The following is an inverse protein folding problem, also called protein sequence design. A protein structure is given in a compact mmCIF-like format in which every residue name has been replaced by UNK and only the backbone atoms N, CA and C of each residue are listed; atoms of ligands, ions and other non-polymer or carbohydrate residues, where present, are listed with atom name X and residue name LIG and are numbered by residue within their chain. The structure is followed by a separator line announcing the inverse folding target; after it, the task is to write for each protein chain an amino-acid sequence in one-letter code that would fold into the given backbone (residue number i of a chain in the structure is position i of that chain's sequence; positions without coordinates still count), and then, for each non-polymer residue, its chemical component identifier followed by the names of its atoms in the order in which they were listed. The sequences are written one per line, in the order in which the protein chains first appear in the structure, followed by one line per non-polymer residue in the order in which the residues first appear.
data_IF_205767160462
#
_entry.id   IF_205767160462
#
_cell.length_a   1.000
_cell.length_b   1.000
_cell.length_c   1.000
_cell.angle_alpha   90.00
_cell.angle_beta   90.00
_cell.angle_gamma   90.00
#
_symmetry.space_group_name_H-M   'P 1'
#
loop_
_entity.id
_entity.type
_entity.pdbx_description
1 polymer ?
#
# COMPACT_ATOMS: atom_id res chain seq x y z
N UNK A 1 9.00 -20.88 -3.42
CA UNK A 1 7.46 -19.91 -4.50
C UNK A 1 7.11 -19.11 -3.24
N UNK A 2 7.45 -17.43 -3.24
CA UNK A 2 6.91 -16.66 -2.10
C UNK A 2 5.31 -16.70 -2.35
N UNK A 3 4.69 -16.65 -1.11
CA UNK A 3 3.20 -17.12 -0.80
C UNK A 3 2.48 -15.44 -1.36
N UNK A 4 1.42 -15.85 -2.16
CA UNK A 4 0.83 -14.91 -2.50
C UNK A 4 0.07 -14.48 -1.62
N UNK A 5 -0.69 -13.61 -1.70
CA UNK A 5 -1.44 -12.73 -0.54
C UNK A 5 -2.70 -11.82 -1.05
N UNK A 6 -3.60 -11.81 -0.30
CA UNK A 6 -5.45 -10.91 -0.94
C UNK A 6 -4.78 -9.29 -0.74
N UNK A 7 -5.11 -8.51 -1.81
CA UNK A 7 -4.84 -6.70 -1.36
C UNK A 7 -6.03 -6.79 -1.79
N UNK A 8 -6.17 -5.15 -2.42
CA UNK A 8 -7.36 -4.62 -2.86
C UNK A 8 -6.86 -4.37 -4.24
N UNK A 9 -7.73 -4.54 -5.58
CA UNK A 9 -7.24 -4.08 -7.04
C UNK A 9 -6.97 -2.60 -7.22
N UNK A 10 -7.58 -1.71 -6.65
CA UNK A 10 -7.28 -0.54 -6.96
C UNK A 10 -7.62 0.55 -6.06
N UNK A 11 -8.03 2.20 -6.01
CA UNK A 11 -8.37 3.16 -4.76
C UNK A 11 -9.77 2.75 -5.13
N UNK A 12 -10.94 2.68 -4.16
CA UNK A 12 -12.00 3.28 -4.01
C UNK A 12 -12.61 3.62 -3.28
N UNK A 13 -13.57 4.30 -3.37
CA UNK A 13 -14.16 5.05 -1.48
C UNK A 13 -15.91 4.45 -1.84
N UNK A 14 -16.53 4.79 -0.71
CA UNK A 14 -17.77 4.08 -0.59
C UNK A 14 -18.54 5.04 0.38
N UNK A 15 -19.49 5.72 0.81
CA UNK A 15 -20.06 6.20 1.56
C UNK A 15 -21.78 6.20 2.32
N UNK A 16 -21.81 6.36 3.81
CA UNK A 16 -22.98 5.80 3.93
C UNK A 16 -23.46 6.99 4.82
N UNK A 17 -25.00 7.33 4.82
CA UNK A 17 -25.38 8.30 6.32
C UNK A 17 -25.64 7.07 7.36
N UNK A 18 -25.89 7.51 8.91
CA UNK A 18 -26.49 6.51 9.92
C UNK A 18 -27.09 7.83 11.00
N UNK A 19 -27.38 8.18 10.99
CA UNK A 19 -28.14 9.27 12.92
C UNK A 19 -27.32 10.36 12.20
N UNK A 20 -27.67 10.37 10.97
CA UNK A 20 -27.45 11.92 10.51
C UNK A 20 -25.74 12.01 10.42
N UNK A 21 -24.76 11.27 10.69
CA UNK A 21 -23.26 11.21 10.22
C UNK A 21 -23.43 11.03 9.43
N UNK A 22 -22.35 11.19 8.29
CA UNK A 22 -21.69 10.34 7.11
C UNK A 22 -20.33 10.29 7.47
N UNK A 23 -20.58 8.72 6.95
CA UNK A 23 -18.87 8.38 6.52
C UNK A 23 -18.70 7.77 5.46
N UNK A 24 -17.18 8.35 4.60
CA UNK A 24 -16.86 8.19 3.67
C UNK A 24 -15.71 7.14 3.84
N UNK A 25 -15.66 5.56 3.49
CA UNK A 25 -14.23 5.04 3.88
C UNK A 25 -13.61 4.89 1.95
N UNK A 26 -12.10 5.48 2.50
CA UNK A 26 -11.54 5.12 1.79
C UNK A 26 -10.53 3.57 1.39
N UNK A 27 -10.33 3.44 0.62
CA UNK A 27 -9.03 1.81 0.40
C UNK A 27 -8.56 2.42 -0.37
N UNK A 28 -6.70 2.22 -0.42
CA UNK A 28 -5.73 2.07 -1.18
C UNK A 28 -5.22 0.75 -0.88
N UNK A 29 -4.48 0.09 -2.25
CA UNK A 29 -3.28 -1.18 -2.29
C UNK A 29 -2.39 0.31 -2.79
N UNK A 30 -1.26 -0.70 -0.97
CA UNK A 30 0.39 0.34 -0.90
C UNK A 30 1.18 -0.65 -0.62
N UNK A 31 1.88 -0.27 -0.83
CA UNK A 31 3.35 -1.45 -0.41
C UNK A 31 4.21 -1.17 0.71
N UNK A 32 4.26 -0.09 1.15
CA UNK A 32 4.51 0.59 2.30
C UNK A 32 4.44 1.27 3.89
N UNK A 33 4.64 1.59 4.35
CA UNK A 33 4.18 2.40 5.71
C UNK A 33 4.57 3.85 5.17
N UNK A 34 5.69 4.32 4.31
CA UNK A 34 5.47 5.66 3.60
C UNK A 34 4.03 6.23 2.41
N UNK A 35 3.94 4.34 1.66
CA UNK A 35 2.92 4.81 1.13
C UNK A 35 1.49 5.26 1.43
N UNK A 36 1.29 4.36 2.57
CA UNK A 36 0.62 4.47 3.82
C UNK A 36 -0.03 5.76 4.08
N UNK A 37 1.01 6.56 4.74
CA UNK A 37 1.11 7.49 5.66
C UNK A 37 0.90 8.48 4.47
N UNK A 38 1.40 8.31 2.83
CA UNK A 38 0.79 9.48 1.94
C UNK A 38 -0.39 9.40 1.66
N UNK A 39 -1.26 8.51 1.28
CA UNK A 39 -2.81 8.29 1.17
C UNK A 39 -3.52 8.87 2.49
N UNK A 40 -2.92 8.41 3.73
CA UNK A 40 -3.75 9.40 5.10
C UNK A 40 -3.94 10.69 4.94
N UNK A 41 -2.39 11.23 4.14
CA UNK A 41 -2.16 12.61 4.55
C UNK A 41 -3.16 12.50 3.59
N UNK A 42 -3.21 12.73 1.86
CA UNK A 42 -3.83 12.86 0.91
C UNK A 42 -5.55 13.05 1.36
N UNK A 43 -5.84 11.72 1.81
CA UNK A 43 -7.50 11.96 2.12
C UNK A 43 -7.52 13.10 3.09
N UNK A 44 -7.04 13.89 4.46
CA UNK A 44 -6.62 14.13 5.27
C UNK A 44 -6.88 15.43 4.95
N UNK A 45 -6.21 15.73 3.79
CA UNK A 45 -5.95 17.17 2.96
C UNK A 45 -7.48 17.29 1.86
N UNK A 46 -8.05 16.14 1.50
CA UNK A 46 -9.33 16.42 1.05
C UNK A 46 -10.19 16.75 1.40
N UNK A 47 -10.38 16.18 3.09
CA UNK A 47 -11.62 16.70 4.27
C UNK A 47 -11.18 17.79 5.14
N UNK A 48 -10.69 18.92 4.78
CA UNK A 48 -10.36 19.67 6.14
C UNK A 48 -11.77 20.15 6.89
N UNK A 49 -12.61 19.61 6.79
CA UNK A 49 -14.11 20.25 7.74
C UNK A 49 -14.52 18.53 8.57
N UNK A 50 -14.03 17.82 7.82
CA UNK A 50 -14.07 16.54 8.61
C UNK A 50 -14.05 16.49 10.45
N UNK A 51 -14.92 15.62 10.59
CA UNK A 51 -15.01 15.56 12.17
C UNK A 51 -14.06 14.77 12.48
N UNK A 52 -13.68 13.87 12.33
CA UNK A 52 -12.22 12.55 12.53
C UNK A 52 -12.09 12.26 10.79
N UNK A 53 -10.89 11.71 10.61
CA UNK A 53 -10.21 11.00 9.66
C UNK A 53 -9.44 9.92 10.66
N UNK A 54 -10.27 8.72 10.53
CA UNK A 54 -9.81 7.65 10.84
C UNK A 54 -8.60 6.60 10.15
N UNK A 55 -7.71 6.64 10.34
CA UNK A 55 -6.76 5.41 9.75
C UNK A 55 -6.72 4.04 10.10
N UNK A 56 -6.02 3.25 9.17
CA UNK A 56 -5.70 2.09 9.76
C UNK A 56 -4.99 1.23 8.49
N UNK A 57 -4.40 0.43 8.68
CA UNK A 57 -3.34 -0.06 7.69
C UNK A 57 -2.63 -1.55 8.06
N UNK A 58 -2.58 -2.75 6.93
CA UNK A 58 -1.47 -3.65 7.22
C UNK A 58 -0.75 -3.42 6.01
N UNK A 59 0.45 -2.94 5.81
CA UNK A 59 1.47 -3.19 5.38
C UNK A 59 2.95 -3.85 5.39
N UNK A 60 3.57 -4.37 4.53
CA UNK A 60 5.09 -4.64 4.87
C UNK A 60 5.74 -3.62 5.50
N UNK A 61 6.66 -4.04 6.47
CA UNK A 61 7.29 -3.40 7.33
C UNK A 61 8.90 -4.02 7.45
N UNK A 62 10.02 -3.34 6.90
CA UNK A 62 11.55 -3.91 6.73
C UNK A 62 11.88 -4.19 5.53
N UNK A 63 13.01 -4.67 5.87
CA UNK A 63 13.42 -5.51 4.42
C UNK A 63 13.49 -7.23 4.96
N UNK A 64 13.52 -8.00 3.49
CA UNK A 64 13.27 -9.24 3.31
C UNK A 64 14.91 -9.74 4.40
N UNK A 65 14.88 -10.44 5.55
CA UNK A 65 16.76 -11.21 5.98
C UNK A 65 16.74 -12.02 5.33
N UNK A 66 18.38 -12.00 5.52
CA UNK A 66 18.77 -13.10 5.22
C UNK A 66 18.37 -15.00 5.84
N UNK A 67 17.98 -14.70 7.29
CA UNK A 67 16.95 -15.82 7.84
C UNK A 67 15.70 -16.14 7.38
N UNK A 68 14.79 -15.61 6.50
CA UNK A 68 13.68 -15.11 6.26
C UNK A 68 13.68 -14.73 5.24
N UNK A 69 13.90 -14.97 3.61
CA UNK A 69 14.00 -14.88 2.49
C UNK A 69 12.62 -14.63 2.08
N UNK A 70 11.80 -13.48 1.56
CA UNK A 70 10.51 -13.51 1.03
C UNK A 70 9.30 -13.54 2.45
N UNK A 71 9.68 -13.61 3.54
CA UNK A 71 8.79 -12.97 4.61
C UNK A 71 9.06 -11.75 5.14
N UNK A 72 8.20 -10.68 4.93
CA UNK A 72 8.62 -9.45 5.40
C UNK A 72 6.95 -9.48 6.42
N UNK A 73 7.68 -9.22 7.63
CA UNK A 73 7.14 -8.59 8.83
C UNK A 73 5.53 -7.67 8.71
N UNK A 74 4.41 -7.67 8.98
CA UNK A 74 3.20 -6.68 8.47
C UNK A 74 3.62 -5.99 9.66
N UNK A 75 3.27 -4.61 9.45
CA UNK A 75 2.68 -3.84 10.26
C UNK A 75 1.38 -3.38 10.18
N UNK A 76 1.05 -3.62 11.32
CA UNK A 76 -0.56 -3.41 11.53
C UNK A 76 -0.72 -2.19 12.18
N UNK A 77 -1.77 -1.47 12.14
CA UNK A 77 -1.42 0.06 12.78
C UNK A 77 -2.66 0.87 12.52
N UNK A 78 -3.59 1.10 13.69
CA UNK A 78 -5.13 2.33 13.57
C UNK A 78 -5.27 2.89 14.58
N UNK A 79 -5.86 4.30 14.66
CA UNK A 79 -5.79 5.13 14.69
C UNK A 79 -7.29 5.68 15.46
N UNK A 80 -8.31 5.97 16.81
CA UNK A 80 -9.42 5.84 16.96
C UNK A 80 -9.74 7.74 16.23
N UNK A 81 -8.34 8.70 16.13
CA UNK A 81 -8.23 9.75 15.72
C UNK A 81 -9.49 10.67 16.62
N UNK A 82 -9.09 10.58 17.63
CA UNK A 82 -10.24 11.41 18.72
C UNK A 82 -11.45 11.09 18.85
N UNK A 83 -11.82 10.12 17.96
CA UNK A 83 -13.18 9.10 18.59
C UNK A 83 -12.71 8.17 19.78
N UNK A 84 -14.18 8.33 20.81
CA UNK A 84 -14.21 7.35 21.70
C UNK A 84 -12.60 5.57 21.31
N UNK A 85 -12.08 5.65 22.51
CA UNK A 85 -10.99 4.31 22.51
C UNK A 85 -11.75 3.25 22.21
N UNK A 86 -10.98 2.88 21.04
CA UNK A 86 -11.85 1.53 20.60
C UNK A 86 -13.02 1.46 19.54
N UNK A 87 -13.14 2.69 19.46
CA UNK A 87 -14.88 2.65 18.73
C UNK A 87 -14.05 2.72 17.31
N UNK A 88 -13.16 3.07 16.60
CA UNK A 88 -12.84 3.47 15.01
C UNK A 88 -11.95 2.84 14.42
N UNK A 89 -10.25 3.42 15.01
CA UNK A 89 -9.52 2.90 14.18
C UNK A 89 -9.36 0.97 14.14
N UNK A 90 -9.46 0.17 15.35
CA UNK A 90 -9.58 -0.88 16.09
C UNK A 90 -10.76 -1.76 14.99
N UNK A 91 -11.88 -0.95 14.91
CA UNK A 91 -12.92 -1.77 13.68
C UNK A 91 -12.66 -1.64 12.67
N UNK A 92 -11.83 -0.68 12.12
CA UNK A 92 -11.56 -0.62 10.73
C UNK A 92 -10.18 -1.54 10.24
N UNK A 93 -9.48 -1.58 11.24
CA UNK A 93 -8.27 -2.68 11.20
C UNK A 93 -9.03 -4.31 11.32
N UNK A 94 -9.48 -4.35 11.80
CA UNK A 94 -10.29 -5.83 12.55
C UNK A 94 -10.85 -6.26 10.53
N UNK A 95 -11.54 -5.08 10.25
CA UNK A 95 -11.97 -5.56 8.55
C UNK A 95 -10.85 -5.84 7.74
N UNK A 96 -9.92 -5.54 7.83
CA UNK A 96 -8.59 -5.59 6.49
C UNK A 96 -7.75 -7.12 7.34
N UNK A 97 -8.24 -7.63 9.14
CA UNK A 97 -7.26 -8.51 9.46
C UNK A 97 -8.35 -9.83 9.03
N UNK A 98 -9.87 -9.55 9.28
CA UNK A 98 -11.03 -10.94 9.04
C UNK A 98 -10.60 -11.20 7.29
N UNK A 99 -10.40 -10.25 6.56
CA UNK A 99 -10.33 -10.44 4.81
C UNK A 99 -8.94 -10.76 4.51
N UNK A 100 -8.35 -10.95 5.61
CA UNK A 100 -6.42 -11.60 4.80
C UNK A 100 -6.00 -10.31 4.38
N UNK A 101 -6.30 -9.23 4.50
CA UNK A 101 -5.69 -8.19 3.53
C UNK A 101 -4.64 -7.81 3.79
N UNK A 102 -3.45 -7.60 3.10
CA UNK A 102 -2.69 -6.94 2.94
C UNK A 102 -2.23 -6.02 2.14
N UNK A 103 -1.18 -5.03 2.44
CA UNK A 103 -0.90 -3.99 1.37
C UNK A 103 -1.84 -3.19 1.05
N UNK A 104 -2.56 -2.61 2.04
CA UNK A 104 -3.71 -1.66 2.14
C UNK A 104 -3.94 -0.96 3.00
N UNK A 105 -4.10 0.21 2.76
CA UNK A 105 -4.34 1.33 3.72
C UNK A 105 -6.18 1.67 3.47
N UNK A 106 -6.69 2.32 4.72
CA UNK A 106 -8.33 2.73 4.66
C UNK A 106 -7.58 3.77 5.55
N UNK A 107 -8.72 5.08 5.32
CA UNK A 107 -9.02 6.05 6.20
C UNK A 107 -10.50 6.18 6.04
N UNK A 108 -11.17 6.44 7.45
CA UNK A 108 -12.76 6.55 7.24
C UNK A 108 -13.12 8.48 7.55
N UNK A 109 -13.53 9.01 6.95
CA UNK A 109 -14.00 10.17 6.82
C UNK A 109 -14.70 10.08 7.74
N UNK A 110 -15.28 10.70 8.56
CA UNK A 110 -16.54 11.18 9.40
C UNK A 110 -16.94 12.97 9.41
N UNK A 111 -18.44 12.82 8.75
CA UNK A 111 -18.84 13.98 9.69
C UNK A 111 -19.96 13.94 10.49
N UNK A 112 -19.70 14.61 11.35
CA UNK A 112 -20.83 14.72 12.58
C UNK A 112 -21.75 14.94 12.38
N UNK A 113 -23.10 14.40 12.73
CA UNK A 113 -24.82 14.62 12.30
C UNK A 113 -25.60 14.83 13.60
N UNK A 114 -24.81 15.46 14.59
CA UNK A 114 -25.47 16.13 15.87
C UNK A 114 -26.41 14.79 16.73
N UNK A 115 -26.17 13.36 16.35
CA UNK A 115 -26.34 12.08 16.89
C UNK A 115 -25.61 11.44 17.20
N UNK A 116 -25.26 11.40 19.06
CA UNK A 116 -24.40 9.96 19.29
C UNK A 116 -24.55 8.88 19.12
N UNK A 117 -24.10 8.05 18.31
CA UNK A 117 -23.94 6.51 17.66
C UNK A 117 -23.49 5.78 18.87
N UNK A 118 -22.80 6.21 20.19
CA UNK A 118 -22.08 5.18 21.13
C UNK A 118 -20.96 4.39 20.17
N UNK A 119 -20.29 3.74 21.30
CA UNK A 119 -19.31 2.94 21.03
C UNK A 119 -19.81 1.78 20.17
N UNK A 120 -20.42 0.99 20.69
CA UNK A 120 -20.74 0.57 19.73
C UNK A 120 -21.62 0.13 18.55
N UNK A 121 -22.27 1.80 18.13
CA UNK A 121 -23.11 2.19 16.67
C UNK A 121 -21.74 2.59 16.05
N UNK A 122 -20.59 3.38 16.26
CA UNK A 122 -19.43 3.91 15.73
C UNK A 122 -18.83 2.16 15.15
N UNK A 123 -18.37 1.69 15.93
CA UNK A 123 -17.65 0.59 15.81
C UNK A 123 -18.16 -0.16 14.49
N UNK A 124 -19.67 -0.21 14.17
CA UNK A 124 -19.88 -0.66 13.13
C UNK A 124 -20.20 0.03 11.97
N UNK A 125 -20.03 1.51 12.06
CA UNK A 125 -20.44 2.23 11.00
C UNK A 125 -18.69 2.42 10.65
N UNK A 126 -17.61 2.45 11.36
CA UNK A 126 -16.22 2.57 11.26
C UNK A 126 -15.82 0.94 10.29
N UNK A 127 -16.61 -0.36 10.88
CA UNK A 127 -16.78 -1.47 9.68
C UNK A 127 -17.02 -1.60 8.76
N UNK A 128 -18.13 -0.84 8.96
CA UNK A 128 -18.84 -0.86 7.53
C UNK A 128 -18.46 0.06 6.13
N UNK A 129 -18.18 1.59 6.92
CA UNK A 129 -17.39 2.29 6.02
C UNK A 129 -16.20 1.09 5.26
N UNK A 130 -15.32 0.51 5.92
CA UNK A 130 -14.25 0.00 5.46
C UNK A 130 -14.53 -0.97 4.63
N UNK A 131 -15.50 -1.97 4.91
CA UNK A 131 -16.19 -3.04 3.86
C UNK A 131 -16.40 -2.58 2.85
N UNK A 132 -17.49 -1.62 2.69
CA UNK A 132 -17.82 -0.91 1.62
C UNK A 132 -16.87 -0.53 0.72
N UNK A 133 -15.84 -0.19 0.95
CA UNK A 133 -15.15 0.96 0.19
C UNK A 133 -14.36 -0.69 -0.23
N UNK A 134 -13.66 -1.93 0.90
CA UNK A 134 -13.40 -3.00 0.04
C UNK A 134 -13.76 -3.41 -0.91
N UNK A 135 -15.43 -3.61 -0.92
CA UNK A 135 -16.66 -4.60 -1.81
C UNK A 135 -16.09 -3.48 -3.19
N UNK A 136 -15.92 -2.41 -3.11
CA UNK A 136 -15.95 -1.27 -4.05
C UNK A 136 -14.79 -0.91 -5.13
N UNK A 137 -13.48 -1.41 -4.19
CA UNK A 137 -12.34 -1.32 -4.95
C UNK A 137 -11.88 -3.10 -5.61
N UNK A 138 -12.87 -4.07 -4.87
CA UNK A 138 -12.59 -5.12 -5.51
C UNK A 138 -11.52 -6.26 -4.60
N UNK A 139 -11.21 -7.48 -4.65
CA UNK A 139 -9.78 -8.20 -3.90
C UNK A 139 -9.61 -9.02 -4.95
N UNK A 140 -7.79 -9.12 -5.36
CA UNK A 140 -7.15 -9.61 -5.58
C UNK A 140 -6.35 -10.45 -5.04
N UNK A 141 -5.62 -11.73 -5.76
CA UNK A 141 -4.55 -12.22 -4.59
C UNK A 141 -3.18 -11.95 -5.83
N UNK A 142 -2.68 -11.30 -5.40
CA UNK A 142 -0.91 -10.84 -5.10
C UNK A 142 0.28 -11.39 -5.16
N UNK A 143 1.46 -11.49 -5.29
CA UNK A 143 2.70 -11.70 -5.01
C UNK A 143 3.80 -10.80 -4.54
N UNK A 144 4.35 -11.34 -3.77
CA UNK A 144 5.58 -10.35 -3.11
C UNK A 144 6.34 -9.91 -4.35
N UNK A 145 6.40 -8.38 -4.08
CA UNK A 145 7.17 -7.57 -4.97
C UNK A 145 8.81 -7.12 -4.26
N UNK A 146 9.76 -6.94 -4.65
CA UNK A 146 11.03 -6.10 -4.07
C UNK A 146 11.39 -4.60 -4.90
N UNK A 147 11.94 -3.64 -4.89
CA UNK A 147 12.38 -2.67 -5.28
C UNK A 147 13.96 -2.70 -5.08
N UNK A 148 14.33 -2.42 -6.04
CA UNK A 148 15.86 -1.85 -6.34
C UNK A 148 15.71 -0.79 -7.15
N UNK A 149 16.92 0.25 -7.18
CA UNK A 149 17.46 0.68 -8.28
C UNK A 149 18.81 0.42 -9.02
N UNK A 150 18.86 0.46 -10.27
CA UNK A 150 19.83 0.25 -11.40
C UNK A 150 20.25 1.30 -12.04
N UNK A 151 21.20 1.54 -11.56
CA UNK A 151 21.94 3.08 -12.04
C UNK A 151 22.85 2.47 -13.18
N UNK A 152 22.97 3.18 -13.96
CA UNK A 152 24.05 3.20 -15.64
C UNK A 152 24.58 4.57 -15.85
N UNK A 153 25.71 4.50 -16.53
CA UNK A 153 25.91 5.25 -17.60
C UNK A 153 25.26 5.69 -19.24
N UNK A 154 25.03 6.57 -19.53
CA UNK A 154 23.79 6.56 -21.12
C UNK A 154 24.41 5.48 -21.89
N UNK A 155 25.73 5.02 -21.94
CA UNK A 155 26.08 4.14 -22.97
C UNK A 155 25.15 3.03 -22.89
N UNK A 156 25.11 2.52 -21.52
CA UNK A 156 24.07 0.73 -21.31
C UNK A 156 22.56 1.15 -20.86
N UNK A 157 21.86 2.52 -20.83
CA UNK A 157 20.57 3.20 -20.46
C UNK A 157 19.75 2.11 -21.63
N UNK A 158 19.71 2.50 -22.54
CA UNK A 158 19.02 1.72 -23.72
C UNK A 158 19.12 -0.04 -23.48
N UNK A 159 20.08 -0.66 -23.28
CA UNK A 159 19.61 -2.25 -22.89
C UNK A 159 19.46 -2.55 -21.34
N UNK A 160 19.69 -1.58 -20.29
CA UNK A 160 18.99 -2.34 -19.06
C UNK A 160 17.24 -1.73 -19.23
N UNK A 161 16.67 -0.56 -19.76
CA UNK A 161 15.37 0.01 -20.47
C UNK A 161 14.55 -1.11 -20.86
N UNK A 162 15.40 -1.90 -21.97
CA UNK A 162 15.01 -2.90 -23.13
C UNK A 162 15.03 -4.60 -22.67
N UNK A 163 16.25 -4.64 -21.20
CA UNK A 163 15.50 -5.83 -20.34
C UNK A 163 14.74 -5.86 -19.22
N UNK A 164 14.28 -4.21 -18.92
CA UNK A 164 12.67 -4.15 -18.24
C UNK A 164 11.87 -4.09 -18.33
N UNK A 165 11.63 -3.92 -20.18
CA UNK A 165 10.62 -3.79 -20.84
C UNK A 165 9.74 -5.08 -20.97
N UNK A 166 11.06 -5.82 -21.39
CA UNK A 166 10.77 -7.25 -21.91
C UNK A 166 10.80 -8.04 -21.06
N UNK A 167 10.97 -7.89 -19.58
CA UNK A 167 10.70 -8.77 -18.18
C UNK A 167 9.03 -8.36 -18.26
N UNK A 168 8.74 -7.16 -18.21
CA UNK A 168 7.61 -6.98 -17.70
C UNK A 168 7.56 -6.41 -16.42
N UNK A 169 8.58 -5.80 -15.90
CA UNK A 169 8.27 -5.24 -14.73
C UNK A 169 7.74 -4.06 -14.50
N UNK A 170 7.18 -3.37 -13.22
CA UNK A 170 6.88 -2.30 -13.22
C UNK A 170 8.31 -1.22 -12.83
N UNK A 171 8.93 0.11 -13.75
CA UNK A 171 9.53 0.52 -13.42
C UNK A 171 9.27 2.40 -13.83
N UNK A 172 10.49 3.28 -12.77
CA UNK A 172 10.47 4.39 -13.52
C UNK A 172 11.65 4.93 -13.85
N UNK A 173 11.90 5.96 -14.57
CA UNK A 173 13.53 6.28 -15.16
C UNK A 173 13.57 7.32 -14.70
N UNK A 174 14.86 7.98 -14.33
CA UNK A 174 15.29 9.72 -14.21
C UNK A 174 16.79 9.64 -14.82
N UNK A 175 16.88 10.56 -15.50
CA UNK A 175 18.07 10.64 -16.33
C UNK A 175 18.44 12.14 -15.80
N UNK A 176 19.58 12.08 -15.01
CA UNK A 176 20.53 13.04 -14.64
C UNK A 176 22.04 12.87 -15.00
N UNK A 177 22.88 13.09 -14.24
CA UNK A 177 24.23 12.92 -14.59
C UNK A 177 24.46 11.31 -14.95
N UNK A 178 23.86 10.19 -14.68
CA UNK A 178 23.62 8.75 -14.88
C UNK A 178 22.35 8.59 -15.07
N UNK A 179 21.92 7.79 -15.83
CA UNK A 179 20.85 6.72 -15.98
C UNK A 179 20.04 6.20 -14.60
N UNK A 180 19.01 6.39 -14.18
CA UNK A 180 18.52 5.64 -12.79
C UNK A 180 16.75 5.20 -13.12
N UNK A 181 17.35 3.65 -12.55
CA UNK A 181 15.85 2.53 -13.23
C UNK A 181 15.41 2.64 -11.63
N UNK A 182 14.62 3.37 -10.91
CA UNK A 182 13.49 2.41 -9.88
C UNK A 182 12.95 1.39 -10.21
N UNK A 183 13.09 0.19 -10.07
CA UNK A 183 12.65 -1.05 -10.15
C UNK A 183 11.57 -2.07 -9.73
N UNK A 184 10.69 -2.47 -9.44
CA UNK A 184 9.51 -3.21 -8.99
C UNK A 184 9.26 -4.46 -9.56
N UNK A 185 9.70 -5.50 -9.18
CA UNK A 185 9.92 -6.75 -9.33
C UNK A 185 9.20 -7.60 -8.69
N UNK A 186 9.06 -9.19 -9.29
CA UNK A 186 8.55 -10.26 -8.51
C UNK A 186 9.57 -10.51 -7.67
N UNK A 187 9.64 -11.11 -6.58
CA UNK A 187 10.73 -11.38 -5.40
C UNK A 187 11.09 -12.88 -6.67
N UNK A 188 9.86 -13.88 -6.96
CA UNK A 188 10.68 -14.95 -7.69
C UNK A 188 11.57 -14.95 -8.85
N UNK A 189 11.32 -13.52 -9.27
CA UNK A 189 11.72 -13.38 -10.71
C UNK A 189 13.56 -12.41 -10.87
N UNK A 190 13.47 -11.81 -10.00
CA UNK A 190 14.21 -10.38 -9.48
C UNK A 190 15.69 -10.94 -9.53
N UNK A 191 16.09 -11.98 -9.01
CA UNK A 191 17.54 -12.15 -8.76
C UNK A 191 17.76 -12.78 -10.52
N UNK A 192 16.95 -13.20 -11.02
CA UNK A 192 17.57 -13.70 -12.61
C UNK A 192 17.39 -12.57 -13.24
N UNK A 193 16.24 -11.25 -12.52
CA UNK A 193 16.74 -10.15 -13.42
C UNK A 193 17.95 -9.54 -13.22
N UNK A 194 18.54 -9.28 -11.81
CA UNK A 194 19.01 -8.45 -11.78
C UNK A 194 21.02 -9.07 -12.53
N UNK A 195 20.96 -10.73 -12.47
CA UNK A 195 21.50 -11.10 -12.50
C UNK A 195 21.68 -11.00 -14.16
N UNK A 196 20.58 -10.86 -14.82
CA UNK A 196 20.79 -10.45 -16.62
C UNK A 196 20.94 -9.00 -16.80
N UNK A 197 20.75 -8.08 -15.62
CA UNK A 197 21.14 -6.80 -15.88
C UNK A 197 22.55 -6.74 -15.67
N UNK A 198 23.26 -7.57 -14.70
CA UNK A 198 24.55 -7.22 -14.49
C UNK A 198 25.62 -8.20 -15.82
N UNK A 199 24.89 -8.93 -16.61
CA UNK A 199 25.54 -9.63 -17.36
C UNK A 199 25.52 -8.71 -18.72
N UNK A 200 24.49 -8.18 -18.80
CA UNK A 200 24.33 -7.31 -20.32
C UNK A 200 25.07 -5.91 -20.13
N UNK A 201 25.73 -5.20 -19.09
CA UNK A 201 26.34 -4.04 -18.59
C UNK A 201 27.44 -4.88 -18.47
N UNK A 202 27.70 -6.05 -18.23
CA UNK A 202 29.73 -6.45 -17.97
C UNK A 202 30.13 -6.36 -16.74
N UNK A 203 28.60 -6.20 -15.86
CA UNK A 203 28.58 -5.72 -14.04
C UNK A 203 29.20 -4.05 -14.07
N UNK A 204 28.71 -2.85 -15.04
CA UNK A 204 28.76 -1.60 -15.14
C UNK A 204 27.56 -1.22 -14.27
N UNK A 205 26.87 -2.22 -14.17
CA UNK A 205 24.55 -1.75 -13.67
C UNK A 205 25.38 -1.92 -12.06
N UNK A 206 25.22 -0.64 -11.36
CA UNK A 206 24.73 -0.62 -9.53
C UNK A 206 23.34 -0.99 -9.19
N UNK A 207 23.30 -1.61 -8.14
CA UNK A 207 22.04 -2.14 -8.11
C UNK A 207 22.09 -2.21 -6.91
N UNK A 208 20.84 -1.31 -5.89
CA UNK A 208 20.88 -0.91 -4.51
C UNK A 208 19.13 -1.33 -3.90
N UNK A 209 19.23 -2.19 -3.15
CA UNK A 209 17.80 -2.24 -2.16
C UNK A 209 17.01 -1.04 -2.24
N UNK A 210 15.74 -1.14 -2.28
CA UNK A 210 14.95 0.60 -1.90
C UNK A 210 14.41 0.24 -0.91
#
# INVERSE_FOLDING_TARGET
MPESFLTVAERAEASFTVSGSEFIGYVAPVDSVADAEEVIDEVEADHPDATHVVPAYRVPAGSPSAETPGSVMLREWASDDGEPSGSAGKPALNVLEQRELRNAVVAVVRYYGGTNLGVGGLARAYSRAVKEAVDAAGVVEDIPHERFTATVDYDDSGTVRGILESAGVEFDASYEETAEFAVRAPVVDSDALRERLRNATSGRVELVDT
#
